data_IF_364453839944
#
_entry.id   IF_364453839944
#
_cell.length_a   1.000
_cell.length_b   1.000
_cell.length_c   1.000
_cell.angle_alpha   90.00
_cell.angle_beta   90.00
_cell.angle_gamma   90.00
#
_symmetry.space_group_name_H-M   'P 1'
#
loop_
_entity.id
_entity.type
_entity.pdbx_description
1 polymer ?
#
# COMPACT_ATOMS: atom_id res chain seq x y z
N UNK A 1 -20.08 -60.27 -7.94
CA UNK A 1 -19.48 -59.18 -8.70
C UNK A 1 -20.38 -58.16 -8.07
N UNK A 2 -19.95 -57.69 -6.94
CA UNK A 2 -19.94 -56.05 -6.36
C UNK A 2 -18.95 -54.99 -6.93
N UNK A 3 -19.63 -53.90 -7.72
CA UNK A 3 -18.87 -53.41 -7.91
C UNK A 3 -18.43 -51.94 -6.98
N UNK A 4 -18.01 -51.89 -6.02
CA UNK A 4 -17.82 -50.62 -4.69
C UNK A 4 -17.95 -49.81 -5.79
N UNK A 5 -18.60 -48.78 -5.66
CA UNK A 5 -18.62 -47.27 -5.84
C UNK A 5 -17.69 -46.55 -4.74
N UNK A 6 -16.48 -46.34 -4.98
CA UNK A 6 -15.60 -45.16 -4.78
C UNK A 6 -16.16 -43.70 -5.43
N UNK A 7 -16.58 -43.43 -4.30
CA UNK A 7 -16.87 -42.08 -4.48
C UNK A 7 -15.66 -41.32 -3.72
N UNK A 8 -15.13 -40.85 -4.62
CA UNK A 8 -13.70 -39.85 -4.15
C UNK A 8 -14.28 -38.67 -3.59
N UNK A 9 -14.24 -38.53 -2.26
CA UNK A 9 -14.78 -37.44 -0.81
C UNK A 9 -13.10 -36.57 -1.40
N UNK A 10 -13.17 -35.61 -2.37
CA UNK A 10 -12.45 -34.87 -2.57
C UNK A 10 -12.38 -33.99 -1.56
N UNK A 11 -12.20 -33.74 -0.24
CA UNK A 11 -12.04 -32.88 0.76
C UNK A 11 -10.81 -32.64 1.28
N UNK A 12 -10.01 -32.69 1.32
CA UNK A 12 -8.56 -32.19 1.41
C UNK A 12 -8.48 -30.48 1.38
N UNK A 13 -7.74 -30.05 2.31
CA UNK A 13 -7.99 -28.24 2.66
C UNK A 13 -7.11 -28.38 1.03
N UNK A 14 -5.94 -28.83 0.78
CA UNK A 14 -5.03 -28.49 -0.04
C UNK A 14 -5.87 -28.46 -1.41
N UNK A 15 -7.17 -28.94 -1.80
CA UNK A 15 -8.06 -29.22 -3.27
C UNK A 15 -8.65 -27.87 -2.98
N UNK A 16 -8.95 -27.29 -2.16
CA UNK A 16 -10.24 -25.88 -1.68
C UNK A 16 -9.04 -24.88 -1.70
N UNK A 17 -8.36 -24.58 -1.99
CA UNK A 17 -6.91 -23.62 -1.72
C UNK A 17 -6.76 -23.79 -3.28
N UNK A 18 -6.36 -24.74 -4.10
CA UNK A 18 -6.30 -24.81 -5.46
C UNK A 18 -7.00 -24.23 -6.11
N UNK A 19 -8.69 -24.40 -6.15
CA UNK A 19 -9.49 -24.27 -6.60
C UNK A 19 -9.85 -22.63 -6.43
N UNK A 20 -9.50 -22.37 -5.26
CA UNK A 20 -9.71 -20.64 -5.28
C UNK A 20 -8.47 -19.71 -5.65
N UNK A 21 -7.85 -20.50 -5.80
CA UNK A 21 -6.61 -19.62 -6.41
C UNK A 21 -7.02 -19.71 -7.92
N UNK A 22 -7.67 -20.54 -8.65
CA UNK A 22 -7.87 -21.15 -10.10
C UNK A 22 -8.77 -19.97 -10.12
N UNK A 23 -9.77 -19.32 -9.13
CA UNK A 23 -11.29 -18.82 -9.43
C UNK A 23 -10.70 -16.96 -9.34
N UNK A 24 -9.68 -16.90 -8.61
CA UNK A 24 -8.91 -15.24 -8.21
C UNK A 24 -8.24 -15.64 -9.50
N UNK A 25 -7.48 -16.21 -10.39
CA UNK A 25 -6.65 -16.07 -11.50
C UNK A 25 -7.70 -15.90 -12.48
N UNK A 26 -8.78 -16.99 -12.43
CA UNK A 26 -9.72 -16.87 -13.52
C UNK A 26 -10.69 -15.18 -13.57
N UNK A 27 -11.12 -14.61 -12.69
CA UNK A 27 -11.42 -13.43 -12.36
C UNK A 27 -10.58 -12.53 -12.99
N UNK A 28 -9.66 -12.70 -12.96
CA UNK A 28 -8.35 -11.55 -13.38
C UNK A 28 -8.35 -11.90 -14.89
N UNK A 29 -8.42 -13.12 -15.44
CA UNK A 29 -8.05 -12.96 -16.77
C UNK A 29 -9.47 -12.30 -17.55
N UNK A 30 -10.13 -12.53 -16.67
CA UNK A 30 -11.59 -11.98 -17.76
C UNK A 30 -11.93 -10.47 -17.27
N UNK A 31 -10.92 -9.83 -16.50
CA UNK A 31 -11.37 -8.16 -16.69
C UNK A 31 -10.46 -7.86 -18.08
N UNK A 32 -11.94 -6.77 -18.72
CA UNK A 32 -11.49 -6.13 -19.54
C UNK A 32 -10.57 -4.84 -19.84
N UNK A 33 -9.99 -4.90 -21.08
CA UNK A 33 -8.79 -4.00 -22.14
C UNK A 33 -9.09 -2.91 -21.88
N UNK A 34 -9.92 -2.11 -20.69
CA UNK A 34 -10.59 -0.80 -21.22
C UNK A 34 -9.74 -0.18 -19.65
N UNK A 35 -9.12 0.36 -19.53
CA UNK A 35 -8.77 0.78 -18.01
C UNK A 35 -7.26 1.98 -18.67
N UNK A 36 -7.95 2.23 -19.60
CA UNK A 36 -7.14 3.71 -20.03
C UNK A 36 -7.50 4.45 -19.09
N UNK A 37 -5.94 5.35 -18.30
CA UNK A 37 -6.35 6.61 -17.48
C UNK A 37 -4.66 7.42 -17.40
N UNK A 38 -4.82 8.55 -17.81
CA UNK A 38 -3.93 9.24 -18.18
C UNK A 38 -3.66 10.27 -17.18
N UNK A 39 -4.22 10.69 -16.15
CA UNK A 39 -4.51 11.83 -15.11
C UNK A 39 -3.50 11.18 -13.98
N UNK A 40 -2.75 12.30 -13.34
CA UNK A 40 -2.71 12.27 -11.78
C UNK A 40 -2.00 10.63 -11.68
N UNK A 41 -0.71 10.28 -12.32
CA UNK A 41 0.03 8.96 -12.18
C UNK A 41 0.84 9.23 -10.96
N UNK A 42 0.70 10.21 -10.03
CA UNK A 42 1.40 10.12 -8.81
C UNK A 42 0.76 9.04 -7.63
N UNK A 43 -0.26 8.98 -7.95
CA UNK A 43 -1.52 7.98 -7.04
C UNK A 43 -0.97 6.48 -7.40
N UNK A 44 -0.08 6.00 -8.28
CA UNK A 44 0.83 5.05 -8.69
C UNK A 44 1.68 5.05 -7.93
N UNK A 45 2.27 5.78 -7.50
CA UNK A 45 3.46 5.79 -6.86
C UNK A 45 3.71 5.84 -5.22
N UNK A 46 4.11 4.16 -4.91
CA UNK A 46 4.40 4.09 -3.36
C UNK A 46 5.47 4.57 -2.55
N UNK A 47 5.58 5.29 -1.45
CA UNK A 47 5.94 6.02 -0.28
C UNK A 47 6.68 4.86 0.41
N UNK A 48 6.33 3.84 1.00
CA UNK A 48 6.46 3.50 1.96
C UNK A 48 7.47 2.34 1.71
N UNK A 49 8.66 2.27 2.44
CA UNK A 49 10.02 1.37 2.17
C UNK A 49 9.19 -0.35 2.82
N UNK A 50 8.62 -0.58 3.50
CA UNK A 50 7.83 -2.31 3.76
C UNK A 50 7.32 -2.86 2.58
N UNK A 51 6.59 -2.68 2.18
CA UNK A 51 6.06 -3.21 0.90
C UNK A 51 6.52 -2.71 -0.26
N UNK A 52 7.79 -1.93 -0.92
CA UNK A 52 8.47 -1.51 -2.00
C UNK A 52 9.71 -2.65 -1.89
N UNK A 53 10.13 -2.71 -0.55
CA UNK A 53 11.19 -3.61 -0.07
C UNK A 53 10.80 -5.24 -0.36
N UNK A 54 9.19 -5.39 -0.84
CA UNK A 54 8.65 -6.98 -1.05
C UNK A 54 8.38 -6.38 -2.54
N UNK A 55 9.09 -5.31 -3.38
CA UNK A 55 8.78 -5.66 -4.53
C UNK A 55 6.80 -4.94 -5.14
N UNK A 56 6.26 -4.39 -3.98
CA UNK A 56 4.76 -4.13 -4.33
C UNK A 56 3.74 -5.44 -4.05
N UNK A 57 4.57 -6.51 -3.72
CA UNK A 57 4.03 -7.94 -3.39
C UNK A 57 3.01 -7.79 -2.01
N UNK A 58 2.07 -6.97 -1.51
CA UNK A 58 1.28 -6.21 -0.32
C UNK A 58 -0.02 -6.51 -0.42
N UNK A 59 -0.52 -6.85 -1.40
CA UNK A 59 -2.25 -6.57 -1.63
C UNK A 59 -2.41 -7.93 -0.64
N UNK A 60 -1.89 -9.00 -0.21
CA UNK A 60 -2.98 -9.77 1.15
C UNK A 60 -1.61 -10.14 2.02
N UNK A 61 -1.10 -9.58 1.91
CA UNK A 61 -0.01 -9.18 3.44
C UNK A 61 -0.42 -7.84 3.78
N UNK A 62 -1.23 -7.01 3.54
CA UNK A 62 -1.57 -5.51 3.49
C UNK A 62 -1.62 -5.68 5.46
N UNK A 63 -0.94 -4.90 6.07
CA UNK A 63 -0.61 -4.38 7.32
C UNK A 63 -0.49 -2.98 7.96
N UNK A 64 -1.30 -1.92 8.73
CA UNK A 64 -0.55 -0.96 9.01
C UNK A 64 -0.45 -0.04 7.81
N UNK A 65 0.12 1.39 8.09
CA UNK A 65 0.22 2.77 7.54
C UNK A 65 0.51 2.24 6.05
N UNK A 66 1.37 1.33 5.42
CA UNK A 66 1.18 1.29 4.19
C UNK A 66 -0.12 0.86 3.11
N UNK A 67 -0.66 0.17 4.08
CA UNK A 67 -2.24 -0.51 3.52
C UNK A 67 -2.94 0.31 2.62
N UNK A 68 -3.27 1.95 2.45
CA UNK A 68 -4.18 2.32 2.33
C UNK A 68 -3.52 2.30 0.45
N UNK A 69 -2.24 2.33 0.58
CA UNK A 69 -1.96 2.88 -0.65
C UNK A 69 -1.91 0.95 -1.68
N UNK A 70 -1.75 -0.12 -0.84
CA UNK A 70 -2.53 -1.25 -1.52
C UNK A 70 -3.62 -2.38 -1.84
N UNK A 71 -4.28 -1.94 -0.18
CA UNK A 71 -5.47 -2.78 0.10
C UNK A 71 -6.10 -2.33 1.40
N UNK A 72 -7.03 -1.19 1.02
CA UNK A 72 -6.91 -0.20 2.46
C UNK A 72 -7.66 -1.44 3.57
N UNK A 73 -8.53 -2.79 3.57
CA UNK A 73 -8.72 -3.69 4.52
C UNK A 73 -7.60 -3.94 5.12
N UNK A 74 -6.34 -3.82 4.88
CA UNK A 74 -5.07 -4.16 5.97
C UNK A 74 -4.89 -3.04 7.10
N UNK A 75 -5.59 -1.89 6.99
CA UNK A 75 -5.69 -0.93 8.29
C UNK A 75 -6.38 -1.66 9.58
N UNK A 76 -6.87 -2.18 9.48
CA UNK A 76 -7.67 -3.00 10.52
C UNK A 76 -7.23 -4.43 10.39
N UNK A 77 -5.96 -4.81 9.53
CA UNK A 77 -5.81 -6.17 9.97
C UNK A 77 -4.48 -6.05 10.42
N UNK A 78 -4.41 -6.86 11.84
CA UNK A 78 -3.72 -7.37 13.09
C UNK A 78 -4.48 -6.56 14.05
N UNK A 79 -3.85 -6.87 15.48
CA UNK A 79 -3.82 -6.03 16.28
C UNK A 79 -3.85 -4.17 16.52
N UNK A 80 -4.88 -3.82 16.31
CA UNK A 80 -4.56 -1.63 16.24
C UNK A 80 -4.74 -1.10 17.69
N UNK A 81 -3.51 -1.59 18.85
CA UNK A 81 -4.01 -1.04 20.05
C UNK A 81 -3.78 0.29 20.28
N UNK A 82 -2.63 0.57 19.51
CA UNK A 82 -1.76 1.96 19.67
C UNK A 82 -2.22 3.34 18.32
N UNK A 83 -2.15 3.85 19.00
CA UNK A 83 -1.99 5.25 17.84
C UNK A 83 -0.59 5.00 16.96
N UNK A 84 -1.19 5.51 15.50
CA UNK A 84 0.41 5.36 14.61
C UNK A 84 0.23 6.26 14.02
N UNK A 85 1.95 7.71 13.80
CA UNK A 85 2.30 8.38 12.61
C UNK A 85 3.05 7.85 11.99
N UNK A 86 3.29 7.86 10.65
CA UNK A 86 4.46 7.55 9.78
C UNK A 86 4.35 8.73 8.70
N UNK A 87 5.55 9.30 8.37
CA UNK A 87 6.12 10.05 7.13
C UNK A 87 7.06 8.99 6.45
N UNK A 88 6.79 9.11 4.87
CA UNK A 88 7.73 8.38 3.96
C UNK A 88 7.72 9.52 2.86
N UNK A 89 8.63 8.94 2.24
CA UNK A 89 9.80 10.11 1.47
C UNK A 89 10.56 9.34 0.35
N UNK A 90 10.25 9.47 -1.24
CA UNK A 90 10.32 8.92 -2.29
C UNK A 90 11.14 10.06 -3.13
N UNK A 91 11.91 9.73 -3.34
CA UNK A 91 12.90 10.32 -4.83
C UNK A 91 12.70 9.69 -5.87
N UNK A 92 11.53 10.14 -7.10
CA UNK A 92 11.19 9.08 -7.91
C UNK A 92 12.71 9.78 -8.98
N UNK A 93 12.04 9.48 -10.13
CA UNK A 93 12.85 9.80 -11.27
C UNK A 93 13.01 11.79 -11.37
N UNK A 94 13.89 11.97 -12.30
CA UNK A 94 14.19 13.43 -12.61
C UNK A 94 13.91 14.73 -12.14
N UNK A 95 14.24 14.71 -10.66
CA UNK A 95 13.93 15.71 -9.74
C UNK A 95 12.40 15.40 -9.68
N UNK A 96 11.54 14.60 -10.10
CA UNK A 96 10.55 13.85 -8.52
C UNK A 96 10.16 13.53 -7.59
N UNK A 97 9.67 14.14 -6.76
CA UNK A 97 9.72 13.54 -5.62
C UNK A 97 8.33 13.48 -4.84
N UNK A 98 7.62 12.43 -3.82
CA UNK A 98 6.61 12.29 -3.48
C UNK A 98 6.53 12.14 -1.93
N UNK A 99 6.16 12.60 -0.74
CA UNK A 99 6.04 12.85 0.26
C UNK A 99 4.84 12.02 0.94
N UNK A 100 4.88 11.22 2.16
CA UNK A 100 3.14 10.83 2.46
C UNK A 100 3.49 11.14 4.15
N UNK A 101 2.51 11.59 4.52
CA UNK A 101 2.12 11.13 6.19
C UNK A 101 0.36 10.38 6.31
N UNK A 102 0.75 9.40 7.34
CA UNK A 102 -0.23 8.64 8.19
C UNK A 102 -0.73 8.77 8.91
N UNK A 103 -1.49 9.00 10.20
CA UNK A 103 -2.28 9.14 10.91
C UNK A 103 -3.28 8.04 11.01
N UNK A 104 -3.41 7.10 12.35
CA UNK A 104 -3.97 5.83 12.15
C UNK A 104 -4.39 5.77 13.94
N UNK A 105 -5.67 5.74 13.97
CA UNK A 105 -6.18 5.74 15.82
C UNK A 105 -6.09 4.25 15.99
N UNK A 106 -6.18 3.93 17.36
CA UNK A 106 -6.34 2.29 17.71
C UNK A 106 -8.04 2.04 17.28
N UNK A 107 -8.36 0.55 17.39
CA UNK A 107 -9.38 0.24 17.12
C UNK A 107 -10.89 0.04 18.93
N UNK A 108 -10.66 1.46 19.14
CA UNK A 108 -11.57 1.55 20.67
C UNK A 108 -12.83 1.40 20.77
N UNK A 109 -13.59 1.49 19.73
CA UNK A 109 -15.12 1.69 19.73
C UNK A 109 -15.57 0.84 18.28
N UNK A 110 -16.03 -0.73 18.40
CA UNK A 110 -16.21 -1.48 17.25
C UNK A 110 -14.89 -1.99 16.46
N UNK A 111 -15.00 -3.11 15.90
CA UNK A 111 -13.55 -3.15 15.10
C UNK A 111 -13.16 -2.53 14.25
N UNK A 112 -13.72 -1.37 14.19
CA UNK A 112 -13.09 0.21 13.17
C UNK A 112 -11.91 0.54 13.43
N UNK A 113 -11.07 0.73 12.79
CA UNK A 113 -10.04 1.50 12.85
C UNK A 113 -9.69 2.18 11.99
N UNK A 114 -9.61 3.71 11.78
CA UNK A 114 -10.01 5.07 11.48
C UNK A 114 -7.95 5.47 11.21
N UNK A 115 -8.24 6.61 9.74
CA UNK A 115 -6.72 7.17 10.12
C UNK A 115 -7.14 8.22 8.86
N UNK A 116 -6.14 9.42 8.45
CA UNK A 116 -5.70 9.99 7.86
C UNK A 116 -4.21 9.47 7.15
N UNK A 117 -4.56 10.36 5.67
CA UNK A 117 -3.64 10.29 5.13
C UNK A 117 -3.04 11.32 3.90
N UNK A 118 -1.91 12.28 3.84
CA UNK A 118 -1.61 13.30 3.05
C UNK A 118 -0.83 12.42 2.03
N UNK A 119 -0.92 12.39 0.90
CA UNK A 119 0.59 12.76 -0.80
C UNK A 119 0.66 13.98 -1.42
N UNK A 120 1.82 14.22 -1.31
CA UNK A 120 2.22 15.44 -1.76
C UNK A 120 3.46 15.03 -2.66
N UNK A 121 3.20 15.28 -4.20
CA UNK A 121 3.99 15.20 -4.90
C UNK A 121 4.65 16.42 -5.83
N UNK A 122 5.52 16.66 -5.70
CA UNK A 122 6.50 17.60 -6.87
C UNK A 122 7.41 17.34 -8.06
N UNK A 123 7.46 18.32 -8.55
CA UNK A 123 8.45 17.48 -10.13
C UNK A 123 9.23 19.05 -9.71
N UNK A 124 10.45 18.98 -9.65
CA UNK A 124 11.71 19.73 -9.31
C UNK A 124 12.23 20.18 -10.76
N UNK A 125 12.96 21.13 -11.07
CA UNK A 125 13.67 21.66 -12.33
C UNK A 125 13.35 21.56 -13.43
N UNK A 126 12.29 21.49 -14.04
CA UNK A 126 11.19 21.43 -14.77
C UNK A 126 11.60 22.69 -16.06
N UNK A 127 12.06 22.85 -16.84
CA UNK A 127 12.23 24.13 -17.26
C UNK A 127 10.79 24.38 -18.44
N UNK A 128 10.93 26.02 -17.92
CA UNK A 128 9.34 26.25 -19.50
C UNK A 128 9.86 27.47 -19.89
N UNK A 129 9.83 27.24 -21.35
CA UNK A 129 9.89 27.50 -22.56
C UNK A 129 8.73 28.29 -23.10
N UNK A 130 9.06 29.72 -23.70
CA UNK A 130 7.90 30.18 -24.57
C UNK A 130 8.14 29.28 -26.48
N UNK A 131 7.19 30.15 -27.05
CA UNK A 131 6.65 29.24 -28.46
C UNK A 131 8.55 29.61 -28.91
N UNK A 132 9.00 30.25 -28.85
CA UNK A 132 10.21 30.95 -29.81
C UNK A 132 11.84 30.15 -29.13
N UNK A 133 11.46 29.05 -28.29
CA UNK A 133 12.29 28.06 -27.81
C UNK A 133 13.06 28.72 -26.52
N UNK A 134 12.79 30.10 -26.14
CA UNK A 134 13.60 30.74 -25.23
C UNK A 134 13.34 30.16 -23.67
N UNK A 135 14.15 30.10 -22.61
CA UNK A 135 13.67 29.51 -21.17
C UNK A 135 12.95 30.99 -20.56
N UNK A 136 12.25 30.72 -19.89
CA UNK A 136 11.29 32.16 -19.01
C UNK A 136 10.88 31.64 -17.93
N UNK A 137 11.47 30.19 -17.15
CA UNK A 137 11.52 29.94 -15.71
C UNK A 137 11.47 28.67 -15.52
N UNK A 138 10.94 28.48 -14.77
CA UNK A 138 10.70 26.72 -13.92
C UNK A 138 9.11 26.86 -14.25
N UNK A 139 9.13 25.26 -14.26
CA UNK A 139 7.49 24.92 -14.47
C UNK A 139 6.95 24.35 -13.08
N UNK A 140 6.22 25.32 -12.43
CA UNK A 140 5.92 24.51 -10.82
C UNK A 140 4.88 23.79 -11.21
N UNK A 141 4.92 22.35 -10.28
CA UNK A 141 3.99 21.37 -10.65
C UNK A 141 4.02 20.82 -9.07
N UNK A 142 2.66 21.00 -8.73
CA UNK A 142 2.57 19.80 -7.03
C UNK A 142 1.06 19.48 -7.51
N UNK A 143 0.76 18.18 -6.84
CA UNK A 143 -0.23 17.16 -6.68
C UNK A 143 -0.13 16.80 -5.12
N UNK A 144 -1.77 16.68 -4.94
CA UNK A 144 -1.69 16.52 -3.06
C UNK A 144 -3.06 15.53 -3.52
N UNK A 145 -2.89 14.15 -2.68
CA UNK A 145 -3.77 13.30 -2.46
C UNK A 145 -4.37 13.58 -0.46
N UNK A 146 -5.46 14.05 -0.05
CA UNK A 146 -5.62 14.00 1.24
C UNK A 146 -6.54 12.66 1.22
N UNK A 147 -6.62 11.75 2.31
CA UNK A 147 -7.31 10.23 2.55
C UNK A 147 -7.87 10.28 3.44
N UNK A 148 -9.08 10.21 3.72
CA UNK A 148 -9.95 9.30 4.88
C UNK A 148 -9.82 8.03 4.60
N UNK A 149 -9.09 7.29 5.68
CA UNK A 149 -8.86 5.77 5.57
C UNK A 149 -9.79 5.30 6.52
N UNK A 150 -10.46 3.74 6.33
CA UNK A 150 -11.29 3.40 7.39
C UNK A 150 -11.03 1.90 6.69
N UNK A 151 -10.56 1.08 8.09
CA UNK A 151 -10.77 -0.30 8.24
C UNK A 151 -11.91 -1.19 8.90
N UNK A 152 -12.45 -2.46 8.87
CA UNK A 152 -13.45 -2.66 9.39
C UNK A 152 -12.96 -4.83 9.26
N UNK A 153 -12.40 -5.18 10.82
CA UNK A 153 -12.06 -6.36 11.14
C UNK A 153 -13.93 -7.13 11.46
N UNK A 154 -14.47 -8.30 10.46
CA UNK A 154 -15.97 -8.89 10.29
C UNK A 154 -15.44 -9.94 11.05
N UNK A 155 -14.44 -10.20 11.08
CA UNK A 155 -14.15 -12.05 11.60
C UNK A 155 -13.46 -12.74 10.73
N UNK A 156 -14.56 -13.36 9.49
CA UNK A 156 -14.09 -14.01 8.84
C UNK A 156 -13.83 -12.92 6.90
N UNK A 157 -13.96 -11.40 6.95
CA UNK A 157 -13.52 -10.75 6.39
C UNK A 157 -13.33 -9.89 6.83
N UNK A 158 -11.95 -8.59 6.51
CA UNK A 158 -11.88 -7.62 6.67
C UNK A 158 -11.76 -6.66 5.49
N UNK A 159 -12.77 -5.82 5.61
CA UNK A 159 -12.86 -4.58 4.43
C UNK A 159 -12.02 -3.50 4.73
N UNK A 160 -12.05 -2.59 4.01
CA UNK A 160 -11.81 -1.60 3.69
C UNK A 160 -11.61 -0.35 2.85
N UNK A 161 -12.01 1.12 3.05
CA UNK A 161 -12.12 2.26 2.08
C UNK A 161 -11.17 3.20 2.54
N UNK A 162 -10.90 3.98 1.01
CA UNK A 162 -10.26 5.40 1.33
C UNK A 162 -11.30 6.25 0.77
N UNK A 163 -11.48 7.34 1.21
CA UNK A 163 -11.72 8.46 0.45
C UNK A 163 -11.29 9.60 0.50
N UNK A 164 -10.73 9.52 -1.06
CA UNK A 164 -9.71 10.87 -1.57
C UNK A 164 -10.16 12.09 -1.68
N UNK A 165 -9.82 13.26 -1.91
CA UNK A 165 -9.64 14.34 -2.22
C UNK A 165 -8.46 14.56 -3.02
N UNK A 166 -8.58 15.01 -4.47
CA UNK A 166 -7.33 15.32 -5.32
C UNK A 166 -7.18 16.89 -5.64
N UNK A 167 -6.44 17.35 -5.69
CA UNK A 167 -5.59 18.25 -6.54
C UNK A 167 -4.32 18.34 -6.98
N UNK A 168 -4.43 18.95 -8.57
CA UNK A 168 -3.28 19.27 -9.06
C UNK A 168 -2.81 20.78 -9.62
N UNK A 169 -2.11 21.42 -9.26
CA UNK A 169 -1.55 22.43 -9.70
C UNK A 169 -0.69 22.64 -10.78
N UNK A 170 -0.69 22.83 -11.60
CA UNK A 170 0.26 22.86 -12.92
C UNK A 170 0.86 24.00 -14.00
N UNK A 171 1.12 24.89 -13.30
CA UNK A 171 1.93 26.40 -13.43
C UNK A 171 0.67 27.45 -13.07
N UNK A 172 -0.13 27.50 -14.29
CA UNK A 172 -1.45 28.23 -14.16
C UNK A 172 -2.66 27.31 -14.26
N UNK A 173 -2.64 26.21 -14.86
CA UNK A 173 -3.84 25.12 -14.36
C UNK A 173 -4.20 24.69 -13.26
N UNK A 174 -5.47 24.43 -12.90
CA UNK A 174 -5.80 23.66 -11.88
C UNK A 174 -6.57 22.89 -12.20
N UNK A 175 -6.86 21.73 -11.57
CA UNK A 175 -7.29 20.47 -11.01
C UNK A 175 -8.23 19.93 -10.02
N UNK A 176 -8.65 19.37 -9.59
CA UNK A 176 -9.48 18.82 -8.45
C UNK A 176 -10.45 17.84 -8.55
N UNK A 177 -10.56 16.78 -8.00
CA UNK A 177 -11.34 15.46 -8.12
C UNK A 177 -12.05 14.94 -6.65
N UNK A 178 -11.97 13.91 -6.84
CA UNK A 178 -12.44 12.95 -5.31
C UNK A 178 -11.98 11.55 -5.91
N UNK A 179 -11.83 10.23 -5.15
CA UNK A 179 -11.45 8.93 -5.81
C UNK A 179 -11.75 8.36 -4.39
N UNK A 180 -12.42 7.16 -4.73
CA UNK A 180 -12.36 5.84 -3.58
C UNK A 180 -11.61 4.66 -4.00
N UNK A 181 -10.72 4.30 -3.13
CA UNK A 181 -10.11 2.78 -2.75
C UNK A 181 -11.45 2.04 -1.71
N UNK A 182 -11.11 0.15 -2.38
CA UNK A 182 -11.93 -0.37 -1.44
C UNK A 182 -11.10 -1.31 -1.36
N UNK A 183 -10.99 -2.31 -0.58
CA UNK A 183 -10.63 -3.30 -0.26
C UNK A 183 -11.12 -4.65 0.65
N UNK A 184 -10.61 -5.63 0.61
CA UNK A 184 -11.37 -6.62 1.63
C UNK A 184 -9.52 -7.49 1.29
N UNK A 185 -9.74 -8.17 2.67
CA UNK A 185 -9.16 -9.57 2.77
C UNK A 185 -9.63 -10.66 4.01
N UNK A 186 -9.71 -11.80 3.07
CA UNK A 186 -10.12 -13.02 3.63
C UNK A 186 -9.03 -14.11 4.11
N UNK A 187 -9.09 -13.97 5.31
CA UNK A 187 -8.06 -14.61 6.20
C UNK A 187 -8.56 -16.32 6.30
N UNK A 188 -7.60 -16.91 5.35
CA UNK A 188 -7.90 -18.61 5.72
C UNK A 188 -7.04 -19.18 6.71
N UNK A 189 -6.21 -18.58 7.67
CA UNK A 189 -5.72 -18.86 8.82
C UNK A 189 -5.44 -17.81 9.60
N UNK A 190 -4.80 -18.09 10.96
CA UNK A 190 -4.80 -16.64 11.45
C UNK A 190 -3.38 -16.11 10.87
N UNK A 191 -2.90 -16.13 10.15
CA UNK A 191 -1.79 -15.40 9.46
C UNK A 191 -1.19 -15.17 8.17
N UNK A 192 -2.20 -15.97 7.43
CA UNK A 192 -2.62 -16.26 5.52
C UNK A 192 -3.88 -15.34 5.45
N UNK A 193 -3.73 -14.80 4.07
CA UNK A 193 -4.84 -14.24 4.00
C UNK A 193 -4.92 -13.67 2.36
N UNK A 194 -5.89 -14.35 1.56
CA UNK A 194 -6.22 -13.34 0.35
C UNK A 194 -6.52 -11.98 0.43
N UNK A 195 -5.97 -11.58 -0.41
CA UNK A 195 -6.74 -9.74 -0.49
C UNK A 195 -6.86 -9.68 -1.80
N UNK A 196 -8.02 -8.97 -1.84
CA UNK A 196 -8.22 -7.92 -3.54
C UNK A 196 -8.98 -6.04 -2.64
N UNK A 197 -8.67 -5.17 -3.90
CA UNK A 197 -8.83 -4.01 -3.66
C UNK A 197 -9.04 -3.67 -5.37
N UNK A 198 -9.28 -2.52 -4.99
CA UNK A 198 -9.79 -1.90 -6.42
C UNK A 198 -9.21 0.02 -5.79
N UNK A 199 -8.49 0.39 -6.56
CA UNK A 199 -7.58 1.89 -6.04
C UNK A 199 -8.14 2.87 -7.01
N UNK A 200 -8.32 3.97 -6.58
CA UNK A 200 -8.05 5.89 -7.18
C UNK A 200 -9.69 5.69 -8.45
N UNK A 201 -10.77 4.73 -8.32
CA UNK A 201 -11.82 4.97 -8.83
C UNK A 201 -12.84 6.16 -8.16
N UNK A 202 -12.99 6.99 -9.30
CA UNK A 202 -13.59 8.14 -9.16
C UNK A 202 -13.58 9.39 -10.58
N UNK A 203 -13.83 10.63 -9.84
CA UNK A 203 -13.68 11.93 -11.31
C UNK A 203 -12.72 12.96 -10.60
N UNK A 204 -11.94 13.13 -11.77
CA UNK A 204 -11.36 14.17 -11.52
C UNK A 204 -11.22 15.20 -13.34
N UNK A 205 -11.20 16.63 -13.08
CA UNK A 205 -11.09 17.49 -13.73
C UNK A 205 -10.48 19.15 -14.08
N UNK A 206 -9.64 18.58 -14.70
CA UNK A 206 -8.61 19.76 -14.87
C UNK A 206 -8.71 20.87 -15.47
N UNK A 207 -9.72 22.50 -14.73
CA UNK A 207 -9.79 23.36 -15.43
C UNK A 207 -11.14 22.56 -15.77
N UNK A 208 -12.04 22.71 -17.48
CA UNK A 208 -13.02 22.25 -18.01
C UNK A 208 -13.09 21.17 -18.46
N UNK A 209 -12.10 20.10 -18.22
CA UNK A 209 -11.82 18.90 -18.81
C UNK A 209 -11.68 17.76 -18.00
N UNK A 210 -12.60 16.86 -18.42
CA UNK A 210 -12.91 15.57 -17.71
C UNK A 210 -11.29 14.86 -17.23
N UNK A 211 -10.62 14.26 -17.04
CA UNK A 211 -9.58 13.13 -16.82
C UNK A 211 -9.98 12.03 -16.42
N UNK A 212 -9.32 10.91 -17.02
CA UNK A 212 -9.56 9.56 -16.45
C UNK A 212 -8.55 9.53 -14.94
N UNK A 213 -8.57 8.71 -13.90
CA UNK A 213 -8.42 8.26 -13.04
C UNK A 213 -7.36 7.00 -12.97
N UNK A 214 -6.33 7.01 -12.61
CA UNK A 214 -4.78 5.93 -12.61
C UNK A 214 -5.87 4.70 -11.55
N UNK A 215 -6.93 3.86 -12.22
CA UNK A 215 -7.39 3.17 -11.67
C UNK A 215 -6.66 1.45 -11.85
N UNK A 216 -6.12 1.21 -10.50
CA UNK A 216 -5.72 -0.53 -10.35
C UNK A 216 -6.32 -0.99 -9.21
N UNK A 217 -6.38 -2.48 -9.88
CA UNK A 217 -6.99 -3.48 -9.47
C UNK A 217 -5.94 -4.34 -8.77
N UNK A 218 -5.66 -4.97 -7.71
CA UNK A 218 -4.96 -6.11 -7.03
C UNK A 218 -5.61 -7.33 -6.75
N UNK A 219 -4.82 -8.22 -6.54
CA UNK A 219 -5.44 -9.46 -6.14
C UNK A 219 -3.75 -10.07 -5.73
N UNK A 220 -3.97 -10.84 -4.64
CA UNK A 220 -3.00 -11.09 -3.62
C UNK A 220 -2.48 -12.33 -2.61
N UNK A 221 -1.44 -12.63 -2.23
CA UNK A 221 -1.80 -13.65 -1.16
C UNK A 221 -0.54 -13.35 -0.56
N UNK A 222 -1.09 -13.31 0.88
CA UNK A 222 0.13 -13.17 1.99
C UNK A 222 0.15 -14.87 2.84
N UNK A 223 1.11 -15.62 2.84
CA UNK A 223 1.72 -15.88 3.79
C UNK A 223 2.28 -15.52 4.69
N UNK A 224 1.83 -15.97 6.64
CA UNK A 224 2.67 -15.36 7.45
C UNK A 224 3.20 -16.00 8.29
N UNK A 225 4.22 -16.57 8.84
CA UNK A 225 4.71 -17.24 10.04
C UNK A 225 5.66 -16.19 10.98
N UNK A 226 6.51 -16.73 11.87
CA UNK A 226 6.24 -15.90 12.98
C UNK A 226 7.48 -15.26 12.77
N UNK A 227 8.60 -15.50 11.91
CA UNK A 227 9.84 -15.13 11.22
C UNK A 227 9.97 -14.49 9.97
N UNK A 228 9.06 -15.12 8.57
CA UNK A 228 9.08 -15.47 7.18
C UNK A 228 7.97 -14.98 7.13
N UNK A 229 7.71 -13.81 6.04
CA UNK A 229 6.02 -12.87 5.45
C UNK A 229 6.18 -13.44 3.97
N UNK A 230 5.08 -13.99 3.40
CA UNK A 230 5.50 -14.29 1.60
C UNK A 230 4.48 -13.44 1.29
N UNK A 231 4.83 -12.43 0.20
CA UNK A 231 3.88 -12.14 -0.80
C UNK A 231 3.91 -12.48 -2.45
N UNK A 232 2.60 -12.70 -2.73
CA UNK A 232 2.45 -12.92 -4.25
C UNK A 232 1.04 -12.22 -5.08
N UNK A 233 1.38 -11.23 -5.83
CA UNK A 233 0.34 -10.59 -6.26
C UNK A 233 0.22 -10.21 -7.36
N UNK A 234 -1.22 -10.14 -7.92
CA UNK A 234 -1.06 -9.87 -9.60
C UNK A 234 -1.72 -8.22 -9.43
N UNK A 235 -0.97 -7.59 -10.40
CA UNK A 235 -1.86 -6.11 -10.55
C UNK A 235 -2.03 -5.67 -11.54
N UNK A 236 -3.53 -5.16 -12.19
CA UNK A 236 -3.65 -4.85 -13.43
C UNK A 236 -3.59 -3.07 -13.22
N UNK A 237 -3.48 -2.76 -13.94
CA UNK A 237 -3.44 -1.19 -14.52
C UNK A 237 -3.57 -0.95 -15.96
N UNK A 238 -4.78 -0.29 -16.17
CA UNK A 238 -5.02 0.21 -17.45
C UNK A 238 -5.05 -1.60 -18.47
N UNK A 239 -4.04 -1.60 -19.75
CA UNK A 239 -3.48 -2.87 -20.08
C UNK A 239 -2.53 -4.07 -19.59
N UNK A 240 -1.83 -3.17 -18.86
CA UNK A 240 -0.70 -3.79 -18.37
C UNK A 240 -0.92 -4.57 -16.84
N UNK A 241 -0.48 -6.10 -17.42
CA UNK A 241 -0.37 -6.80 -15.50
C UNK A 241 0.72 -7.05 -15.43
N UNK A 242 1.03 -6.47 -14.16
CA UNK A 242 2.48 -7.10 -13.63
C UNK A 242 2.33 -8.00 -12.37
N UNK A 243 3.08 -8.87 -12.07
CA UNK A 243 2.75 -9.49 -10.70
C UNK A 243 4.50 -9.38 -9.97
N UNK A 244 4.32 -9.50 -8.59
CA UNK A 244 4.99 -9.43 -7.66
C UNK A 244 5.20 -10.00 -7.04
N UNK A 245 6.82 -10.80 -6.47
CA UNK A 245 6.61 -11.57 -5.51
C UNK A 245 7.88 -10.97 -4.49
N UNK A 246 7.74 -11.14 -2.95
CA UNK A 246 8.14 -10.66 -2.32
C UNK A 246 8.19 -11.03 -1.34
N UNK A 247 9.14 -11.20 0.09
CA UNK A 247 9.51 -11.93 0.92
C UNK A 247 9.72 -10.63 2.70
N UNK A 248 9.68 -11.44 3.41
CA UNK A 248 10.60 -10.51 4.57
C UNK A 248 10.59 -11.35 5.71
N UNK A 249 11.83 -10.92 6.42
CA UNK A 249 12.36 -12.03 7.50
C UNK A 249 12.66 -11.03 8.21
N UNK A 250 11.94 -11.61 9.34
CA UNK A 250 12.02 -10.68 10.76
C UNK A 250 13.00 -11.55 11.92
N UNK A 251 13.87 -10.53 12.36
CA UNK A 251 14.81 -11.13 12.87
C UNK A 251 15.00 -10.51 14.71
N UNK A 252 15.00 -11.37 15.56
CA UNK A 252 15.01 -10.93 17.08
C UNK A 252 13.67 -9.96 17.45
N UNK A 253 12.42 -10.05 16.64
CA UNK A 253 11.42 -9.23 16.34
C UNK A 253 11.42 -7.50 16.52
N UNK A 254 12.63 -7.09 16.28
CA UNK A 254 13.20 -5.70 15.94
C UNK A 254 13.89 -5.45 14.38
N UNK A 255 14.77 -6.02 13.78
CA UNK A 255 15.25 -6.14 12.66
C UNK A 255 14.12 -6.94 11.66
N UNK A 256 14.00 -6.43 10.36
CA UNK A 256 13.22 -6.79 8.90
C UNK A 256 14.24 -6.82 8.03
N UNK A 257 14.48 -7.78 6.73
CA UNK A 257 14.91 -7.99 6.10
C UNK A 257 14.24 -8.41 4.69
N UNK A 258 14.16 -7.34 4.04
CA UNK A 258 12.86 -7.65 2.91
C UNK A 258 13.84 -8.00 1.32
N UNK A 259 13.30 -8.60 0.44
CA UNK A 259 13.92 -8.82 -1.07
C UNK A 259 12.70 -9.24 -1.95
N UNK A 260 12.28 -8.64 -2.87
CA UNK A 260 11.26 -8.90 -4.07
C UNK A 260 11.49 -8.65 -5.52
N UNK A 261 10.87 -9.17 -6.07
CA UNK A 261 11.09 -9.03 -7.53
C UNK A 261 9.57 -8.85 -8.33
N UNK A 262 9.63 -7.95 -9.22
CA UNK A 262 8.54 -7.99 -10.18
C UNK A 262 8.59 -7.55 -11.73
N UNK A 263 7.90 -8.27 -12.44
CA UNK A 263 8.23 -7.69 -13.92
C UNK A 263 7.33 -6.30 -14.19
N UNK A 264 8.21 -5.87 -15.12
CA UNK A 264 7.82 -4.24 -15.78
C UNK A 264 8.06 -4.56 -16.98
N UNK A 265 7.51 -3.07 -17.93
CA UNK A 265 7.51 -3.61 -19.73
C UNK A 265 8.96 -3.61 -20.43
N UNK A 266 10.13 -3.40 -19.60
CA UNK A 266 10.96 -3.53 -19.88
C UNK A 266 12.23 -4.50 -19.50
N UNK A 267 11.43 -5.56 -18.60
CA UNK A 267 12.02 -6.56 -17.40
C UNK A 267 11.73 -6.30 -16.21
N UNK A 268 12.52 -7.32 -15.50
CA UNK A 268 12.05 -7.30 -14.04
C UNK A 268 13.06 -6.48 -13.50
N UNK A 269 12.05 -5.70 -12.37
CA UNK A 269 12.96 -4.86 -11.35
C UNK A 269 12.82 -5.85 -9.98
N UNK A 270 14.41 -6.34 -9.73
CA UNK A 270 14.85 -6.18 -8.27
C UNK A 270 14.33 -5.38 -6.89
N UNK A 271 13.73 -5.38 -5.66
CA UNK A 271 14.23 -4.68 -4.77
C UNK A 271 14.70 -5.51 -3.02
N UNK A 272 15.03 -4.04 -2.55
CA UNK A 272 15.81 -4.72 -1.32
C UNK A 272 15.21 -3.66 -0.32
N UNK A 273 14.73 -4.26 0.75
CA UNK A 273 14.43 -3.49 1.94
C UNK A 273 14.75 -3.70 3.48
N UNK A 274 15.31 -2.55 4.56
CA UNK A 274 15.91 -3.08 5.83
C UNK A 274 14.67 -2.21 6.94
N UNK A 275 14.11 -3.03 7.76
CA UNK A 275 13.62 -2.04 8.61
C UNK A 275 14.15 -2.30 10.60
N UNK A 276 13.61 -1.38 11.37
CA UNK A 276 14.21 -1.57 12.80
C UNK A 276 12.91 -1.26 13.34
N UNK A 277 12.31 -1.97 14.39
CA UNK A 277 11.62 -1.35 15.20
C UNK A 277 12.54 -1.09 16.50
N UNK A 278 12.49 0.32 17.29
CA UNK A 278 13.19 0.94 18.15
C UNK A 278 12.08 1.40 19.36
N UNK A 279 11.87 0.27 20.87
CA UNK A 279 11.27 1.22 21.74
C UNK A 279 12.29 2.51 22.25
N UNK A 280 11.29 3.38 22.35
CA UNK A 280 11.69 4.38 23.36
C UNK A 280 11.26 4.42 24.18
N UNK A 281 12.75 4.45 25.13
CA UNK A 281 12.53 4.41 26.70
C UNK A 281 11.52 5.50 27.09
N UNK A 282 10.47 5.07 28.14
CA UNK A 282 9.43 5.86 28.63
C UNK A 282 10.11 6.52 30.04
N UNK A 283 10.67 7.65 30.06
CA UNK A 283 10.79 8.89 31.20
C UNK A 283 9.55 8.55 31.78
N UNK A 284 9.35 8.02 33.09
CA UNK A 284 8.22 7.57 34.14
C UNK A 284 7.93 8.86 34.63
N UNK A 285 6.12 8.85 32.99
CA UNK A 285 4.90 10.20 33.77
C UNK A 285 4.80 10.52 35.03
N UNK A 286 4.93 11.64 35.29
CA UNK A 286 4.10 11.93 36.72
C UNK A 286 2.73 11.52 36.92
N UNK A 287 2.45 10.34 38.11
CA UNK A 287 0.76 9.83 37.62
C UNK A 287 0.29 10.88 38.66
N UNK A 288 -0.57 11.25 38.75
CA UNK A 288 -1.51 12.05 39.86
C UNK A 288 -2.13 10.64 40.79
N UNK A 289 -2.29 10.84 41.58
CA UNK A 289 -2.71 9.57 42.96
C UNK A 289 -4.40 9.22 42.59
N UNK A 290 -4.49 9.83 42.23
CA UNK A 290 -5.93 8.96 41.14
C UNK A 290 -5.60 7.80 40.09
N UNK A 291 -5.23 7.79 39.95
CA UNK A 291 -4.42 7.15 38.21
C UNK A 291 -4.00 6.25 38.44
N UNK A 292 -3.35 6.06 39.72
CA UNK A 292 -2.56 4.76 40.18
C UNK A 292 -2.64 3.37 39.81
N UNK A 293 -4.11 3.09 39.60
CA UNK A 293 -4.47 1.84 39.18
C UNK A 293 -4.89 1.07 37.57
N UNK A 294 -4.56 2.18 36.65
CA UNK A 294 -4.74 1.70 35.39
C UNK A 294 -3.35 1.84 35.15
N UNK A 295 -3.32 0.12 34.54
CA UNK A 295 -1.94 -0.24 33.70
C UNK A 295 -2.68 -0.31 32.51
N UNK A 296 -1.50 0.85 31.63
CA UNK A 296 -1.40 0.54 30.58
C UNK A 296 -0.48 1.97 29.90
N UNK A 297 0.67 1.62 29.79
CA UNK A 297 1.61 2.35 29.45
C UNK A 297 1.93 1.99 28.39
N UNK A 298 1.19 2.42 26.90
CA UNK A 298 1.42 1.84 25.49
C UNK A 298 2.80 2.09 25.39
N UNK A 299 3.69 1.05 24.92
CA UNK A 299 5.17 1.29 24.70
C UNK A 299 5.16 1.93 23.31
N UNK A 300 5.64 2.95 23.56
CA UNK A 300 6.02 3.93 22.36
C UNK A 300 7.16 3.29 21.57
N UNK A 301 7.00 2.30 20.02
CA UNK A 301 7.75 2.26 19.29
C UNK A 301 7.69 3.29 18.32
N UNK A 302 9.58 3.32 18.38
CA UNK A 302 9.85 4.03 16.54
C UNK A 302 10.39 3.25 15.28
N UNK A 303 9.82 3.33 14.22
CA UNK A 303 9.91 2.29 13.07
C UNK A 303 11.08 3.16 12.49
N UNK A 304 11.90 2.67 11.78
CA UNK A 304 12.22 3.19 10.96
C UNK A 304 12.56 2.15 9.61
N UNK A 305 12.09 2.39 8.60
CA UNK A 305 12.53 1.44 6.77
C UNK A 305 13.47 2.13 5.76
N UNK A 306 13.87 1.42 5.19
CA UNK A 306 14.28 2.07 3.63
C UNK A 306 14.26 0.98 2.94
N UNK A 307 14.25 1.25 1.81
CA UNK A 307 13.86 0.27 0.72
C UNK A 307 14.84 0.98 -0.74
N UNK A 308 15.42 -0.28 -1.50
CA UNK A 308 16.27 0.23 -3.05
C UNK A 308 15.28 -0.71 -3.68
N UNK A 309 15.20 0.02 -4.82
CA UNK A 309 14.39 -0.53 -6.16
C UNK A 309 15.64 -0.36 -7.28
N UNK A 310 16.20 -1.22 -7.52
CA UNK A 310 17.51 -1.43 -8.71
C UNK A 310 16.38 -2.10 -10.15
N UNK A 311 16.86 -1.50 -11.37
CA UNK A 311 16.59 -1.99 -12.65
C UNK A 311 15.03 -1.02 -12.87
N UNK A 312 15.22 -1.25 -13.89
CA UNK A 312 13.83 -0.85 -14.79
C UNK A 312 13.88 0.33 -15.80
N UNK A 313 13.20 1.32 -16.27
CA UNK A 313 13.14 1.89 -17.50
C UNK A 313 14.72 3.29 -17.70
N UNK A 314 15.12 4.00 -16.56
CA UNK A 314 15.93 5.05 -16.65
C UNK A 314 16.88 4.48 -16.30
N UNK A 315 17.12 3.25 -15.73
CA UNK A 315 18.54 2.87 -15.48
C UNK A 315 19.08 3.28 -13.83
N UNK A 316 18.34 4.89 -12.98
CA UNK A 316 18.36 5.25 -11.91
C UNK A 316 17.92 4.21 -10.94
N UNK A 317 18.53 4.17 -9.73
CA UNK A 317 17.76 3.54 -8.68
C UNK A 317 16.73 4.62 -8.09
N UNK A 318 15.78 3.93 -7.40
CA UNK A 318 15.12 4.38 -6.62
C UNK A 318 14.71 4.16 -5.27
N UNK A 319 14.76 5.17 -4.01
CA UNK A 319 15.46 5.71 -3.07
C UNK A 319 14.22 5.94 -2.03
N UNK A 320 13.77 4.70 -0.82
CA UNK A 320 12.55 5.20 -0.61
C UNK A 320 13.34 5.56 1.20
N UNK A 321 12.68 6.19 1.93
CA UNK A 321 12.51 5.83 3.56
C UNK A 321 11.71 6.68 4.04
N UNK A 322 11.16 6.39 5.32
CA UNK A 322 9.99 5.98 6.30
C UNK A 322 10.45 5.70 7.87
N UNK A 323 9.53 6.46 8.08
CA UNK A 323 9.84 6.74 9.69
C UNK A 323 8.53 7.17 10.47
N UNK A 324 8.44 6.59 11.67
CA UNK A 324 7.19 6.06 12.30
C UNK A 324 7.21 5.47 13.71
N UNK A 325 5.90 6.37 14.33
CA UNK A 325 6.10 5.91 15.77
C UNK A 325 5.01 5.65 16.29
N UNK A 326 4.56 4.42 16.82
CA UNK A 326 3.38 3.42 17.95
C UNK A 326 3.03 4.47 18.99
N UNK A 327 1.87 4.84 19.43
CA UNK A 327 2.09 5.36 20.92
C UNK A 327 0.33 5.28 21.66
#
# INVERSE_FOLDING_TARGET
MSVANNKLHLSSPSLKFISRLFILLSIFYFMNNNLFAAGLQFLRIPVFSRSEGMAGAYTGVAEGCESFFYNPAGLSAGEKTDYEATAGYVSWLEGMSKESIVFITPADIFPIVRGISIDYFTVGDLKKYNVSGTEIGALDYQDIAAAVNLGADMGNFIFGCNLKYLKEDIDKYKGSGFAVDAGILYPFSKTNRIGLSASNMGSFSLEDVSIDLPITIRAGLGISGKKVTLGLDAEKNADNTYLHLGGELKLQERYFLRAGIKNAEMGNVTTFGLGMNTELGVQDEWKPSFQQGQKTASKKVLKINYSFQGGGYFSESIHRFDIGVSF
#
